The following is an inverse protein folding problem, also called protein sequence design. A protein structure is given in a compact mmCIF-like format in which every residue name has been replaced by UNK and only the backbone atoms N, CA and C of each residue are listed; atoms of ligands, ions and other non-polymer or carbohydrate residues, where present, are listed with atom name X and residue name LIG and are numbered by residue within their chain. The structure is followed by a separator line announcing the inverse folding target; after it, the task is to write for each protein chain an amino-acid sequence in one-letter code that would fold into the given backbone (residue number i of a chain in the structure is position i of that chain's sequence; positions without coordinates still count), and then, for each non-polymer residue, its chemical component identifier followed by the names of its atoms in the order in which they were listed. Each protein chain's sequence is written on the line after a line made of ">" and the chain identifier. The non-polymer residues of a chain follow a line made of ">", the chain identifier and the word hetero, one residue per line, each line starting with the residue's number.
data_IF_893678292143
#
_entry.id   IF_893678292143
#
_cell.length_a   1.000
_cell.length_b   1.000
_cell.length_c   1.000
_cell.angle_alpha   90.00
_cell.angle_beta   90.00
_cell.angle_gamma   90.00
#
_symmetry.space_group_name_H-M   'P 1'
#
loop_
_entity.id
_entity.type
_entity.pdbx_description
1 polymer ?
#
# COMPACT_ATOMS: atom_id res chain seq x y z
N UNK A 1 26.87 -14.13 -21.28
CA UNK A 1 26.67 -14.75 -21.12
C UNK A 1 24.99 -15.15 -20.87
N UNK A 2 24.57 -16.16 -21.01
CA UNK A 2 23.42 -16.00 -20.62
C UNK A 2 22.95 -16.78 -19.56
N UNK A 3 22.36 -15.95 -18.71
CA UNK A 3 21.39 -16.15 -17.34
C UNK A 3 20.08 -15.94 -17.64
N UNK A 4 19.50 -16.26 -15.80
CA UNK A 4 17.96 -15.97 -15.80
C UNK A 4 18.04 -14.59 -15.59
N UNK A 5 16.76 -14.34 -15.94
CA UNK A 5 16.62 -12.56 -15.72
C UNK A 5 15.13 -12.77 -14.82
N UNK A 6 14.88 -12.91 -13.55
CA UNK A 6 14.10 -13.15 -12.75
C UNK A 6 13.23 -12.17 -12.55
N UNK A 7 12.25 -12.00 -12.57
CA UNK A 7 11.36 -10.37 -12.91
C UNK A 7 9.74 -10.32 -11.49
N UNK A 8 9.89 -9.36 -11.23
CA UNK A 8 8.76 -9.12 -10.08
C UNK A 8 7.77 -8.95 -10.71
N UNK A 9 6.31 -9.70 -9.94
CA UNK A 9 5.41 -9.47 -10.59
C UNK A 9 4.83 -7.90 -10.62
N UNK A 10 5.00 -7.05 -9.88
CA UNK A 10 4.57 -6.13 -10.04
C UNK A 10 5.43 -5.05 -10.12
N UNK A 11 5.21 -3.64 -11.04
CA UNK A 11 5.40 -2.27 -10.49
C UNK A 11 5.83 -1.69 -9.42
N UNK A 12 7.60 -1.55 -9.09
CA UNK A 12 7.86 -0.87 -7.81
C UNK A 12 7.47 -1.89 -6.56
N UNK A 13 7.63 -3.30 -6.49
CA UNK A 13 7.93 -3.89 -5.39
C UNK A 13 8.72 -3.53 -4.68
N UNK A 14 10.21 -3.53 -5.68
CA UNK A 14 11.36 -3.33 -5.09
C UNK A 14 11.25 -1.68 -4.33
N UNK A 15 10.58 -0.86 -4.30
CA UNK A 15 10.40 0.42 -4.15
C UNK A 15 9.75 0.16 -2.55
N UNK A 16 8.96 -0.26 -2.89
CA UNK A 16 7.97 -0.58 -1.40
C UNK A 16 9.04 -1.40 -0.47
N UNK A 17 9.44 -2.07 -1.12
CA UNK A 17 10.39 -2.60 -0.08
C UNK A 17 11.68 -2.24 0.72
N UNK A 18 12.13 -0.98 -0.51
CA UNK A 18 13.23 -0.35 -0.15
C UNK A 18 13.13 0.75 0.92
N UNK A 19 11.49 0.82 1.08
CA UNK A 19 10.93 2.20 2.20
C UNK A 19 10.89 1.55 3.31
N UNK A 20 10.83 0.55 3.08
CA UNK A 20 10.62 -0.19 4.31
C UNK A 20 9.18 -0.91 4.43
N UNK A 21 8.29 -1.01 3.72
CA UNK A 21 7.00 -1.51 3.71
C UNK A 21 6.80 -3.39 3.69
N UNK A 22 7.23 -3.70 4.88
CA UNK A 22 7.45 -5.72 4.84
C UNK A 22 7.27 -5.93 6.26
N UNK A 23 6.76 -6.77 6.40
CA UNK A 23 6.41 -7.39 7.72
C UNK A 23 7.48 -7.50 8.78
N UNK A 24 8.76 -7.96 8.57
CA UNK A 24 10.08 -7.55 9.80
C UNK A 24 11.03 -6.79 8.72
N UNK A 25 11.64 -5.65 9.47
CA UNK A 25 12.94 -5.16 9.35
C UNK A 25 13.84 -6.03 9.71
N UNK A 26 15.35 -5.80 8.68
CA UNK A 26 16.27 -6.21 9.23
C UNK A 26 16.52 -5.46 10.46
N UNK A 27 17.45 -6.11 11.26
CA UNK A 27 17.88 -5.35 12.50
C UNK A 27 18.23 -4.62 12.51
N UNK A 28 19.70 -4.57 11.40
CA UNK A 28 20.49 -2.95 11.24
C UNK A 28 19.09 -2.04 10.82
N UNK A 29 18.66 -1.75 9.88
CA UNK A 29 17.58 -1.00 9.41
C UNK A 29 16.93 -0.87 10.84
N UNK A 30 16.19 -1.16 11.59
CA UNK A 30 15.60 -1.12 12.21
C UNK A 30 16.17 -0.31 13.42
N UNK A 31 17.35 -0.51 13.79
CA UNK A 31 18.16 0.20 14.92
C UNK A 31 18.86 1.34 14.03
N UNK A 32 19.09 1.36 13.10
CA UNK A 32 19.56 2.11 12.20
C UNK A 32 18.19 3.87 12.36
N UNK A 33 17.27 3.30 11.99
CA UNK A 33 15.90 4.19 12.27
C UNK A 33 15.29 4.62 13.39
N UNK A 34 15.49 3.93 14.57
CA UNK A 34 15.14 4.15 15.92
C UNK A 34 16.29 5.29 16.08
N UNK A 35 18.08 5.26 15.74
CA UNK A 35 18.43 6.27 15.94
C UNK A 35 18.62 7.46 15.06
N UNK A 36 18.57 7.24 14.09
CA UNK A 36 18.63 8.44 13.13
C UNK A 36 17.36 9.32 13.69
N UNK A 37 16.01 8.74 13.45
CA UNK A 37 15.04 9.30 13.70
C UNK A 37 14.34 9.69 15.11
N UNK A 38 15.11 9.13 16.10
CA UNK A 38 14.59 9.35 17.72
C UNK A 38 13.50 8.82 18.08
N UNK A 39 12.74 7.73 17.58
CA UNK A 39 11.79 7.65 17.60
C UNK A 39 11.80 5.71 18.16
N UNK A 40 10.43 5.15 18.95
CA UNK A 40 10.58 4.26 18.47
C UNK A 40 9.62 3.25 18.07
N UNK A 41 10.16 2.41 17.32
CA UNK A 41 9.55 1.26 16.33
C UNK A 41 8.97 0.36 17.14
N UNK A 42 7.71 0.11 17.06
CA UNK A 42 6.97 -1.28 16.93
C UNK A 42 8.05 -2.39 16.70
N UNK A 43 7.95 -3.21 17.85
CA UNK A 43 8.45 -4.61 17.86
C UNK A 43 7.70 -6.01 17.34
N UNK A 44 6.26 -5.84 17.44
CA UNK A 44 5.61 -7.21 16.78
C UNK A 44 6.37 -6.89 15.22
N UNK A 45 6.10 -8.09 14.99
CA UNK A 45 6.22 -8.57 13.03
C UNK A 45 4.77 -8.19 12.34
N UNK A 46 4.73 -7.78 11.57
CA UNK A 46 3.42 -7.53 10.68
C UNK A 46 3.19 -9.22 10.06
N UNK A 47 2.12 -8.86 9.49
CA UNK A 47 1.12 -9.80 8.54
C UNK A 47 1.70 -9.86 7.43
N UNK A 48 2.26 -10.85 6.50
CA UNK A 48 2.27 -11.29 5.14
C UNK A 48 0.70 -11.17 4.53
N UNK A 49 0.46 -11.22 3.70
CA UNK A 49 -0.90 -11.48 2.77
C UNK A 49 -1.65 -12.69 3.34
N UNK A 50 -0.97 -13.85 3.56
CA UNK A 50 -1.50 -14.87 3.61
C UNK A 50 -1.56 -15.42 4.59
N UNK A 51 -1.06 -14.64 5.41
CA UNK A 51 -1.22 -14.41 7.81
C UNK A 51 -2.70 -13.61 7.48
N UNK A 52 -2.75 -12.28 6.72
CA UNK A 52 -3.63 -11.69 6.80
C UNK A 52 -5.21 -12.63 6.74
N UNK A 53 -4.66 -13.05 5.14
CA UNK A 53 -5.92 -13.78 4.91
C UNK A 53 -6.72 -15.05 5.70
N UNK A 54 -5.50 -15.92 6.60
CA UNK A 54 -5.77 -16.51 7.68
C UNK A 54 -6.58 -15.91 8.78
N UNK A 55 -5.64 -14.46 9.39
CA UNK A 55 -6.38 -14.28 10.69
C UNK A 55 -7.96 -14.01 10.38
N UNK A 56 -8.11 -13.17 8.86
CA UNK A 56 -9.52 -12.81 8.50
C UNK A 56 -10.43 -13.86 9.02
N UNK A 57 -10.41 -15.43 8.26
CA UNK A 57 -11.18 -16.53 7.77
C UNK A 57 -11.50 -16.59 9.70
N UNK A 58 -10.65 -16.23 10.72
CA UNK A 58 -10.57 -16.96 12.38
C UNK A 58 -11.58 -15.61 12.72
N UNK A 59 -11.64 -14.48 12.26
CA UNK A 59 -12.64 -13.22 12.89
C UNK A 59 -11.59 -12.16 13.50
N UNK A 60 -10.44 -12.19 13.07
CA UNK A 60 -9.54 -11.71 13.94
C UNK A 60 -9.12 -10.48 13.37
N UNK A 61 -9.50 -9.85 11.95
CA UNK A 61 -9.16 -8.69 11.54
C UNK A 61 -10.34 -7.86 11.79
N UNK A 62 -10.52 -7.04 12.11
CA UNK A 62 -11.71 -5.81 12.30
C UNK A 62 -11.91 -4.82 11.09
N UNK A 63 -10.54 -4.46 10.65
CA UNK A 63 -10.54 -3.41 9.27
C UNK A 63 -9.51 -3.68 8.27
N UNK A 64 -10.11 -3.47 7.31
CA UNK A 64 -8.82 -3.64 6.35
C UNK A 64 -9.02 -2.75 4.91
N UNK A 65 -8.01 -2.16 4.54
CA UNK A 65 -7.44 -1.20 4.09
C UNK A 65 -6.93 -2.11 2.20
N UNK A 66 -7.40 -1.96 1.88
CA UNK A 66 -7.36 -2.89 0.37
C UNK A 66 -6.62 -1.77 -0.53
N UNK A 67 -5.51 -1.28 -0.65
CA UNK A 67 -4.95 -1.02 -1.56
C UNK A 67 -4.17 -1.44 -3.09
N UNK A 68 -4.93 -1.08 -3.70
CA UNK A 68 -5.14 -1.66 -5.14
C UNK A 68 -4.93 -3.46 -5.83
N UNK A 69 -4.80 -3.77 -6.32
CA UNK A 69 -4.57 -4.93 -6.53
C UNK A 69 -5.82 -5.95 -6.19
N UNK A 70 -6.17 -7.27 -6.61
CA UNK A 70 -7.35 -8.01 -6.51
C UNK A 70 -7.11 -8.65 -5.94
N UNK A 71 -7.09 -9.34 -4.43
CA UNK A 71 -6.90 -9.78 -3.56
C UNK A 71 -7.94 -11.13 -3.62
N UNK A 72 -9.16 -11.07 -4.10
CA UNK A 72 -9.93 -12.17 -3.87
C UNK A 72 -9.13 -13.24 -5.19
N UNK A 73 -8.85 -12.36 -6.09
CA UNK A 73 -8.65 -13.29 -7.14
C UNK A 73 -7.00 -14.07 -7.50
N UNK A 74 -5.99 -13.44 -6.43
CA UNK A 74 -4.44 -13.17 -6.31
C UNK A 74 -4.25 -14.80 -5.43
N UNK A 75 -5.52 -15.23 -4.52
CA UNK A 75 -4.89 -16.20 -3.50
C UNK A 75 -5.45 -17.60 -4.95
N UNK A 76 -4.42 -18.80 -4.62
CA UNK A 76 -5.20 -19.70 -5.20
C UNK A 76 -6.60 -20.43 -4.64
N UNK A 77 -6.66 -20.39 -3.47
CA UNK A 77 -8.41 -20.73 -3.12
C UNK A 77 -9.26 -20.03 -3.16
N UNK A 78 -10.26 -19.66 -3.86
CA UNK A 78 -11.00 -18.18 -3.76
C UNK A 78 -12.19 -18.69 -2.73
N UNK A 79 -12.17 -19.74 -2.81
CA UNK A 79 -13.51 -19.98 -1.83
C UNK A 79 -13.08 -19.75 -0.55
N UNK A 80 -11.73 -20.36 0.04
CA UNK A 80 -11.06 -19.70 1.17
C UNK A 80 -11.12 -18.64 1.37
N UNK A 81 -10.67 -17.03 0.00
CA UNK A 81 -10.42 -15.51 0.26
C UNK A 81 -11.93 -15.37 0.31
N UNK A 82 -13.33 -15.70 -0.11
CA UNK A 82 -14.29 -15.10 -0.04
C UNK A 82 -14.61 -15.26 1.69
N UNK A 83 -14.65 -16.48 2.11
CA UNK A 83 -14.94 -16.59 3.42
C UNK A 83 -14.04 -15.39 4.50
N UNK A 84 -12.67 -15.23 4.15
CA UNK A 84 -12.23 -14.67 4.90
C UNK A 84 -12.46 -13.10 4.72
N UNK A 85 -12.28 -12.53 3.50
CA UNK A 85 -12.94 -11.34 3.43
C UNK A 85 -14.47 -10.99 3.70
N UNK A 86 -15.20 -12.03 3.91
CA UNK A 86 -16.46 -11.50 4.29
C UNK A 86 -16.61 -11.84 5.68
N UNK A 87 -15.90 -11.96 6.44
CA UNK A 87 -15.55 -11.85 8.13
C UNK A 87 -14.48 -10.70 8.51
N UNK A 88 -14.43 -9.82 7.93
CA UNK A 88 -14.30 -8.65 7.82
C UNK A 88 -15.17 -7.30 7.87
N UNK A 89 -15.58 -6.79 9.25
CA UNK A 89 -16.52 -6.13 9.40
C UNK A 89 -16.37 -4.86 8.39
N UNK A 90 -15.48 -4.35 8.37
CA UNK A 90 -15.10 -3.00 7.38
C UNK A 90 -14.01 -2.99 6.52
N UNK A 91 -14.22 -2.65 5.12
CA UNK A 91 -13.13 -2.45 4.33
C UNK A 91 -13.32 -1.39 3.40
N UNK A 92 -12.09 -0.67 3.37
CA UNK A 92 -11.53 0.23 2.48
C UNK A 92 -11.30 -0.41 1.38
N UNK A 93 -11.55 0.05 -0.02
CA UNK A 93 -11.23 -0.56 -1.27
C UNK A 93 -10.30 0.42 -1.70
N UNK A 94 -9.42 1.17 -2.15
CA UNK A 94 -8.88 1.99 -2.98
C UNK A 94 -8.44 1.42 -4.45
N UNK A 95 -9.10 1.63 -5.24
CA UNK A 95 -8.77 1.13 -6.65
C UNK A 95 -8.91 1.79 -8.17
N UNK A 96 -8.34 2.04 -9.21
CA UNK A 96 -8.59 2.96 -10.17
C UNK A 96 -9.54 1.85 -11.35
N UNK A 97 -9.74 0.46 -10.97
CA UNK A 97 -10.55 -0.11 -11.67
C UNK A 97 -11.37 -0.95 -10.66
N UNK A 98 -12.80 -1.70 -10.68
CA UNK A 98 -13.59 -2.41 -10.06
C UNK A 98 -12.80 -3.89 -10.58
N UNK A 99 -12.91 -4.52 -9.91
CA UNK A 99 -12.19 -6.27 -10.01
C UNK A 99 -13.12 -7.36 -9.36
N UNK A 100 -12.91 -8.20 -8.88
CA UNK A 100 -13.70 -9.70 -8.45
C UNK A 100 -13.30 -9.20 -6.30
N UNK A 101 -12.86 -8.78 -5.90
CA UNK A 101 -12.43 -8.57 -4.69
C UNK A 101 -13.74 -7.25 -4.38
N UNK A 102 -14.19 -6.60 -5.58
CA UNK A 102 -15.25 -5.38 -5.15
C UNK A 102 -16.65 -6.25 -5.06
N UNK A 103 -16.54 -7.62 -5.13
CA UNK A 103 -18.04 -8.10 -5.99
C UNK A 103 -18.40 -9.27 -4.62
N UNK A 104 -16.82 -10.09 -4.14
CA UNK A 104 -16.64 -10.96 -3.52
C UNK A 104 -16.26 -10.63 -2.11
N UNK A 105 -16.38 -11.38 -1.35
CA UNK A 105 -16.60 -11.34 0.43
C UNK A 105 -16.77 -10.07 0.96
N UNK A 106 -17.78 -9.90 0.59
CA UNK A 106 -18.58 -8.25 0.50
C UNK A 106 -19.58 -7.67 1.99
N UNK A 107 -19.66 -9.15 2.75
CA UNK A 107 -20.39 -8.86 3.80
C UNK A 107 -19.59 -7.01 4.78
N UNK A 108 -20.01 -7.58 5.41
CA UNK A 108 -20.41 -5.96 6.24
C UNK A 108 -20.66 -4.71 5.64
N UNK A 109 -19.36 -3.67 6.09
CA UNK A 109 -19.61 -2.14 5.57
C UNK A 109 -18.07 -2.20 4.54
N UNK A 110 -18.90 -1.92 3.22
CA UNK A 110 -17.93 -1.87 2.66
C UNK A 110 -17.52 -0.56 1.94
N UNK A 111 -16.60 0.13 1.63
CA UNK A 111 -16.27 1.62 0.86
C UNK A 111 -15.12 1.38 -0.20
N UNK A 112 -15.38 2.04 -1.72
CA UNK A 112 -15.13 1.61 -2.54
C UNK A 112 -14.32 3.41 -2.95
N UNK A 113 -13.20 3.67 -3.14
CA UNK A 113 -12.31 4.77 -3.16
C UNK A 113 -11.93 4.72 -5.01
N UNK A 114 -12.41 5.34 -5.56
CA UNK A 114 -11.68 5.27 -7.24
C UNK A 114 -10.76 6.30 -6.88
N UNK A 115 -9.25 5.94 -7.72
CA UNK A 115 -7.95 6.74 -7.54
C UNK A 115 -7.63 6.70 -8.88
N UNK A 116 -6.62 7.92 -8.71
CA UNK A 116 -5.75 8.51 -9.61
C UNK A 116 -5.02 7.56 -10.13
N UNK A 117 -4.56 6.90 -11.46
CA UNK A 117 -3.33 5.60 -11.81
C UNK A 117 -2.17 6.68 -11.92
N UNK A 118 -1.39 6.11 -11.35
CA UNK A 118 0.46 6.47 -12.09
C UNK A 118 0.33 7.59 -13.23
N UNK A 119 -0.35 7.09 -14.66
CA UNK A 119 0.04 7.95 -15.98
C UNK A 119 -1.23 9.33 -15.60
N UNK A 120 -1.92 9.37 -14.73
CA UNK A 120 -2.66 10.25 -14.58
C UNK A 120 -2.15 11.36 -13.26
N UNK A 121 -1.37 10.97 -12.58
CA UNK A 121 -0.29 11.54 -11.44
C UNK A 121 0.33 12.63 -12.54
N UNK A 122 -0.02 13.98 -11.99
CA UNK A 122 0.55 15.02 -12.20
C UNK A 122 1.89 15.89 -12.06
N UNK A 123 2.11 15.60 -11.01
CA UNK A 123 3.36 14.94 -10.21
C UNK A 123 4.60 14.20 -10.38
N UNK A 124 5.90 14.32 -10.41
CA UNK A 124 6.86 13.46 -10.94
C UNK A 124 6.68 11.76 -9.95
N UNK A 125 6.92 10.58 -10.24
CA UNK A 125 6.84 9.43 -9.57
C UNK A 125 7.60 8.64 -9.72
N UNK A 126 8.62 8.12 -8.68
CA UNK A 126 9.68 7.22 -9.48
C UNK A 126 9.41 5.94 -9.14
N UNK A 127 10.15 4.75 -9.42
CA UNK A 127 10.26 3.40 -9.37
C UNK A 127 11.40 2.88 -9.55
N UNK A 128 11.57 1.89 -8.37
CA UNK A 128 12.93 1.20 -8.63
C UNK A 128 13.16 -0.22 -9.04
N UNK A 129 13.67 -0.59 -10.13
CA UNK A 129 13.80 -2.26 -10.26
C UNK A 129 14.51 -2.98 -9.80
N UNK A 130 14.08 -4.24 -9.81
CA UNK A 130 14.99 -5.13 -9.16
C UNK A 130 16.45 -5.00 -9.25
N UNK A 131 17.28 -4.43 -10.20
CA UNK A 131 18.79 -3.91 -9.87
C UNK A 131 19.02 -2.84 -9.17
N UNK A 132 17.98 -2.49 -8.46
CA UNK A 132 18.24 -0.95 -7.71
C UNK A 132 18.11 0.19 -8.41
N UNK A 133 17.77 0.19 -9.64
CA UNK A 133 18.04 0.89 -10.93
C UNK A 133 16.56 2.17 -10.50
N UNK A 134 16.80 3.30 -10.20
CA UNK A 134 15.36 4.05 -9.81
C UNK A 134 15.14 5.16 -11.09
N UNK A 135 13.74 4.75 -11.51
CA UNK A 135 13.26 5.69 -12.98
C UNK A 135 12.67 6.67 -12.32
N UNK A 136 12.35 7.68 -13.05
CA UNK A 136 11.77 8.84 -12.72
C UNK A 136 10.61 9.19 -14.15
N UNK A 137 8.91 9.26 -13.69
CA UNK A 137 7.97 9.28 -14.44
C UNK A 137 7.41 11.07 -13.70
N UNK A 138 7.72 11.85 -15.00
CA UNK A 138 7.72 13.22 -15.08
C UNK A 138 6.19 13.44 -14.78
N UNK A 139 5.34 12.63 -14.67
CA UNK A 139 3.41 12.95 -14.33
C UNK A 139 3.31 12.59 -15.47
N UNK A 140 1.58 12.83 -15.62
CA UNK A 140 0.61 12.40 -16.45
C UNK A 140 -0.38 13.22 -17.13
N UNK A 141 -1.33 12.94 -17.27
CA UNK A 141 -2.84 13.38 -17.92
C UNK A 141 -3.98 13.77 -16.52
N UNK A 142 -4.64 14.30 -16.14
CA UNK A 142 -5.57 14.59 -15.37
C UNK A 142 -6.49 14.22 -16.27
N UNK A 143 -7.39 12.70 -16.11
CA UNK A 143 -8.05 12.36 -17.06
C UNK A 143 -9.31 12.86 -16.55
N UNK A 144 -9.14 12.81 -14.81
CA UNK A 144 -10.51 12.61 -14.22
C UNK A 144 -10.39 13.62 -13.03
N UNK A 145 -10.47 15.10 -13.05
CA UNK A 145 -9.74 16.33 -12.20
C UNK A 145 -10.47 15.94 -10.44
N UNK A 146 -11.38 15.12 -10.16
CA UNK A 146 -12.26 14.56 -9.20
C UNK A 146 -11.51 13.84 -8.40
N UNK A 147 -10.59 12.76 -8.77
CA UNK A 147 -10.18 12.15 -8.60
C UNK A 147 -8.52 12.01 -7.78
N UNK A 148 -8.71 11.45 -6.19
CA UNK A 148 -7.22 12.02 -5.30
C UNK A 148 -6.29 10.56 -6.11
N UNK A 149 -5.37 10.69 -5.83
CA UNK A 149 -4.19 10.18 -5.88
C UNK A 149 -3.89 9.45 -4.67
N UNK A 150 -3.43 8.19 -4.39
CA UNK A 150 -2.93 7.41 -3.10
C UNK A 150 -2.14 8.08 -1.94
N UNK A 151 -1.73 9.06 -2.55
CA UNK A 151 -0.67 10.12 -1.67
C UNK A 151 -1.68 10.81 -1.07
N UNK A 152 -2.72 11.68 -1.61
CA UNK A 152 -3.62 12.47 -1.25
C UNK A 152 -4.62 12.12 -0.58
N UNK A 153 -4.86 10.20 -0.46
CA UNK A 153 -6.00 9.76 0.36
C UNK A 153 -5.37 9.69 1.80
N UNK A 154 -3.92 8.83 1.63
CA UNK A 154 -3.15 8.56 2.46
C UNK A 154 -3.00 9.41 3.77
N UNK A 155 -2.53 10.82 3.14
CA UNK A 155 -1.86 11.84 4.00
C UNK A 155 -3.25 12.54 4.31
N UNK A 156 -4.38 12.14 3.74
CA UNK A 156 -5.92 13.12 4.16
C UNK A 156 -6.14 12.11 5.52
N UNK A 157 -6.20 10.91 5.40
CA UNK A 157 -6.22 9.26 6.49
C UNK A 157 -5.27 9.86 7.58
N UNK A 158 -4.19 10.12 7.33
CA UNK A 158 -3.10 10.40 8.27
C UNK A 158 -4.00 11.78 9.64
N UNK A 159 -3.67 12.92 8.28
CA UNK A 159 -4.15 13.88 9.56
C UNK A 159 -5.39 14.14 9.97
N UNK A 160 -5.97 12.99 10.44
CA UNK A 160 -7.47 12.91 10.66
C UNK A 160 -7.08 12.20 11.86
N UNK A 161 -6.28 10.96 11.46
CA UNK A 161 -6.17 9.99 12.73
C UNK A 161 -4.84 10.12 13.59
N UNK A 162 -4.04 11.34 12.98
CA UNK A 162 -2.81 11.40 13.83
C UNK A 162 -2.62 13.29 14.25
N UNK A 163 -3.31 13.92 14.18
CA UNK A 163 -3.39 15.25 14.58
C UNK A 163 -2.84 15.63 15.12
N UNK A 164 -2.25 15.19 15.94
CA UNK A 164 -0.82 15.52 17.12
C UNK A 164 0.47 14.79 16.49
N UNK A 165 0.60 14.69 15.13
CA UNK A 165 1.92 14.28 14.83
C UNK A 165 2.89 15.05 14.74
N UNK A 166 4.43 14.88 14.91
CA UNK A 166 5.62 15.48 15.15
C UNK A 166 5.89 16.13 13.38
N UNK A 167 5.43 14.86 12.42
CA UNK A 167 5.26 15.20 11.66
C UNK A 167 4.02 15.66 10.85
N UNK A 168 4.44 16.49 9.93
CA UNK A 168 3.26 17.32 8.98
C UNK A 168 3.27 16.56 7.79
N UNK A 169 2.26 15.77 7.81
CA UNK A 169 1.66 14.55 6.66
C UNK A 169 1.32 15.48 5.41
N UNK A 170 0.60 16.91 5.43
CA UNK A 170 0.12 17.49 4.40
C UNK A 170 1.61 18.33 3.46
N UNK A 171 2.42 17.91 3.86
CA UNK A 171 3.55 18.20 2.78
C UNK A 171 3.78 16.90 1.89
N UNK A 172 3.21 15.41 2.18
CA UNK A 172 3.42 14.97 0.98
C UNK A 172 2.97 15.10 0.17
N UNK A 173 1.77 15.67 -0.02
CA UNK A 173 0.79 15.89 -1.10
C UNK A 173 1.80 16.83 -2.22
N UNK A 174 3.00 17.14 -1.48
CA UNK A 174 3.81 17.47 -2.98
C UNK A 174 5.12 16.60 -2.81
N UNK A 175 5.29 16.07 -3.81
CA UNK A 175 6.01 14.85 -4.18
C UNK A 175 7.50 15.36 -3.67
N UNK A 176 7.95 16.42 -4.76
CA UNK A 176 9.57 16.95 -4.32
C UNK A 176 9.42 17.26 -2.46
N UNK A 177 8.70 17.34 -1.62
CA UNK A 177 9.04 16.90 -0.16
C UNK A 177 8.99 16.14 0.31
N UNK A 178 8.99 14.76 0.01
CA UNK A 178 9.46 13.45 -0.14
C UNK A 178 10.48 13.22 0.51
N UNK A 179 11.55 13.96 -0.20
CA UNK A 179 12.82 14.05 0.24
C UNK A 179 13.49 14.59 1.17
N UNK A 180 12.51 15.46 1.64
CA UNK A 180 13.48 16.43 2.82
C UNK A 180 12.40 15.75 4.47
N UNK A 181 12.20 14.86 4.27
CA UNK A 181 11.36 14.76 5.51
C UNK A 181 12.64 13.21 6.17
#
# INVERSE_FOLDING_TARGET
>A
GKGLLPLRGHSNVQGVSSVGLTPALKSQVFTALESELGIALPTSEGMHTLACVQAAEVGNIDFALLLGGNLFSANPDTGFSERALSNIPFKVMINSTLNQTHLNGVAGENLVLPIRVRDEEQQPTTQESMFNFVRMSDGGFDRIPALLSEVEIITAIAEQLIPQATLDFSQFRKHRNIRHV
#
